data_IF_632491909507
#
_entry.id   IF_632491909507
#
_cell.length_a   1.000
_cell.length_b   1.000
_cell.length_c   1.000
_cell.angle_alpha   90.00
_cell.angle_beta   90.00
_cell.angle_gamma   90.00
#
_symmetry.space_group_name_H-M   'P 1'
#
loop_
_entity.id
_entity.type
_entity.pdbx_description
1 polymer ?
#
# COMPACT_ATOMS: atom_id res chain seq x y z
N UNK A 1 -3.23 -14.78 -20.80
CA UNK A 1 -3.06 -15.18 -19.35
C UNK A 1 -2.54 -16.61 -18.79
N UNK A 2 -2.92 -17.65 -19.40
CA UNK A 2 -2.69 -19.26 -19.50
C UNK A 2 -1.43 -19.15 -19.43
N UNK A 3 -0.55 -19.11 -20.63
CA UNK A 3 0.96 -18.84 -20.79
C UNK A 3 1.63 -18.94 -19.71
N UNK A 4 1.01 -17.33 -19.46
CA UNK A 4 2.05 -16.79 -17.78
C UNK A 4 1.95 -17.48 -16.91
N UNK A 5 0.70 -17.86 -16.75
CA UNK A 5 0.36 -18.57 -15.12
C UNK A 5 0.93 -20.32 -15.47
N UNK A 6 1.27 -20.65 -16.71
CA UNK A 6 1.65 -22.24 -16.94
C UNK A 6 3.06 -22.01 -16.94
N UNK A 7 3.83 -20.87 -17.21
CA UNK A 7 5.51 -20.15 -16.99
C UNK A 7 5.62 -20.39 -15.93
N UNK A 8 4.98 -20.03 -15.01
CA UNK A 8 5.38 -19.72 -13.65
C UNK A 8 5.06 -21.12 -12.71
N UNK A 9 3.98 -21.69 -12.80
CA UNK A 9 3.96 -23.24 -12.80
C UNK A 9 4.88 -24.05 -13.04
N UNK A 10 5.33 -24.30 -14.07
CA UNK A 10 6.23 -24.87 -14.74
C UNK A 10 8.05 -24.94 -13.64
N UNK A 11 8.12 -22.97 -13.98
CA UNK A 11 9.00 -22.71 -13.52
C UNK A 11 9.56 -22.62 -12.07
N UNK A 12 8.62 -22.70 -10.97
CA UNK A 12 8.63 -23.04 -9.85
C UNK A 12 8.61 -24.36 -8.93
N UNK A 13 7.13 -25.21 -9.91
CA UNK A 13 7.29 -26.58 -9.73
C UNK A 13 6.12 -26.43 -7.89
N UNK A 14 5.90 -28.14 -7.64
CA UNK A 14 5.00 -28.47 -6.66
C UNK A 14 5.43 -28.08 -5.22
N UNK A 15 6.96 -28.13 -5.31
CA UNK A 15 7.62 -27.88 -3.83
C UNK A 15 7.94 -26.40 -3.84
N UNK A 16 7.94 -25.68 -4.92
CA UNK A 16 7.92 -24.13 -5.04
C UNK A 16 6.82 -23.33 -4.51
N UNK A 17 5.47 -23.91 -5.34
CA UNK A 17 4.34 -23.14 -4.66
C UNK A 17 3.87 -23.45 -3.24
N UNK A 18 4.52 -24.31 -2.91
CA UNK A 18 4.55 -24.41 -1.09
C UNK A 18 5.18 -23.28 -0.09
N UNK A 19 6.71 -23.31 -0.99
CA UNK A 19 7.63 -22.29 -0.56
C UNK A 19 6.79 -20.91 -0.39
N UNK A 20 6.43 -20.50 -1.97
CA UNK A 20 5.65 -19.20 -2.06
C UNK A 20 4.39 -18.98 -1.42
N UNK A 21 3.34 -19.99 -0.98
CA UNK A 21 2.75 -19.74 -0.04
C UNK A 21 3.05 -19.43 1.39
N UNK A 22 4.14 -20.10 2.04
CA UNK A 22 4.62 -19.94 3.48
C UNK A 22 5.65 -18.57 3.28
N UNK A 23 6.11 -18.32 2.59
CA UNK A 23 6.95 -16.99 2.16
C UNK A 23 5.77 -15.96 2.53
N UNK A 24 4.92 -15.63 1.55
CA UNK A 24 3.61 -14.77 1.59
C UNK A 24 3.30 -14.17 3.19
N UNK A 25 3.14 -15.96 3.85
CA UNK A 25 2.01 -15.47 4.69
C UNK A 25 3.09 -14.96 6.13
N UNK A 26 4.50 -15.46 5.98
CA UNK A 26 5.39 -14.69 7.01
C UNK A 26 5.19 -13.46 6.33
N UNK A 27 6.01 -13.27 5.70
CA UNK A 27 6.22 -11.13 5.06
C UNK A 27 5.14 -10.92 5.61
N UNK A 28 3.60 -11.15 5.63
CA UNK A 28 2.47 -10.55 5.67
C UNK A 28 2.67 -10.20 7.57
N UNK A 29 2.82 -11.30 8.06
CA UNK A 29 2.79 -11.47 9.58
C UNK A 29 4.27 -10.59 9.79
N UNK A 30 5.06 -10.73 9.53
CA UNK A 30 6.33 -9.79 9.73
C UNK A 30 6.07 -8.30 10.06
N UNK A 31 5.23 -7.64 8.48
CA UNK A 31 5.14 -6.38 8.38
C UNK A 31 4.10 -6.14 9.60
N UNK A 32 2.97 -6.86 9.79
CA UNK A 32 1.65 -6.52 10.53
C UNK A 32 2.39 -6.28 11.81
N UNK A 33 3.34 -7.60 12.43
CA UNK A 33 3.98 -7.38 13.61
C UNK A 33 4.68 -6.53 14.24
N UNK A 34 5.22 -5.64 13.19
CA UNK A 34 6.44 -4.42 13.20
C UNK A 34 5.47 -3.04 13.10
N UNK A 35 4.50 -3.19 12.44
CA UNK A 35 3.57 -2.12 12.38
C UNK A 35 2.03 -1.37 12.74
N UNK A 36 2.04 -2.83 14.11
CA UNK A 36 0.95 -2.63 14.62
C UNK A 36 0.94 -1.38 16.03
N UNK A 37 2.13 -0.94 16.18
CA UNK A 37 2.21 0.43 17.34
C UNK A 37 2.31 1.77 16.65
N UNK A 38 1.79 1.65 15.28
CA UNK A 38 2.01 2.49 14.49
C UNK A 38 0.68 3.31 13.91
N UNK A 39 -0.25 2.37 13.65
CA UNK A 39 -1.70 1.89 13.13
C UNK A 39 -2.55 1.11 13.53
N UNK A 40 -3.50 1.27 13.66
CA UNK A 40 -4.64 0.32 14.17
C UNK A 40 -4.45 -0.71 12.96
N UNK A 41 -4.55 -1.56 14.06
CA UNK A 41 -4.94 -3.37 13.39
C UNK A 41 -6.50 -3.75 13.79
N UNK A 42 -6.64 -3.85 12.45
CA UNK A 42 -8.37 -4.24 12.30
C UNK A 42 -8.55 -5.64 13.03
N UNK A 43 -7.76 -6.46 12.82
CA UNK A 43 -7.60 -7.85 13.38
C UNK A 43 -6.17 -8.75 13.91
N UNK A 44 -6.17 -8.03 15.31
CA UNK A 44 -4.96 -8.50 15.99
C UNK A 44 -4.90 -10.05 16.07
N UNK A 45 -4.57 -10.64 15.53
CA UNK A 45 -4.36 -12.44 14.96
C UNK A 45 -3.05 -12.66 13.91
N UNK A 46 -3.28 -13.69 14.14
CA UNK A 46 -2.17 -14.18 12.89
C UNK A 46 -3.20 -14.40 11.20
N UNK A 47 -2.14 -13.26 10.54
CA UNK A 47 -2.80 -13.40 8.59
C UNK A 47 -2.44 -14.48 8.08
N UNK A 48 -2.94 -14.87 7.03
CA UNK A 48 -2.76 -15.43 5.87
C UNK A 48 -1.90 -13.77 4.97
N UNK A 49 -2.32 -14.43 3.34
CA UNK A 49 -0.94 -13.38 2.67
C UNK A 49 -1.03 -11.92 2.78
N UNK A 50 -2.12 -11.63 3.36
CA UNK A 50 -2.67 -10.26 3.99
C UNK A 50 -3.23 -9.43 5.05
N UNK A 51 -3.10 -8.26 5.12
CA UNK A 51 -3.40 -7.50 6.24
C UNK A 51 -4.22 -6.42 6.43
N UNK A 52 -4.90 -5.58 7.60
CA UNK A 52 -5.41 -4.63 7.30
C UNK A 52 -4.95 -3.66 8.30
N UNK A 53 -4.41 -2.24 7.84
CA UNK A 53 -3.90 -1.37 8.66
C UNK A 53 -5.06 -0.22 9.07
N UNK A 54 -5.54 0.34 10.08
CA UNK A 54 -6.16 1.64 10.11
C UNK A 54 -4.95 2.96 10.17
N UNK A 55 -5.71 3.66 9.58
CA UNK A 55 -4.98 4.92 9.67
C UNK A 55 -6.25 6.21 10.69
N UNK A 56 -7.14 5.76 10.70
CA UNK A 56 -8.71 6.46 11.55
C UNK A 56 -7.78 7.25 12.65
N UNK A 57 -6.70 6.71 13.32
CA UNK A 57 -6.12 7.40 14.87
C UNK A 57 -5.40 8.90 13.80
N UNK A 58 -4.59 8.84 12.85
CA UNK A 58 -3.45 9.91 11.89
C UNK A 58 -5.07 10.80 11.25
N UNK A 59 -6.23 10.08 11.07
CA UNK A 59 -7.48 10.86 10.76
C UNK A 59 -8.04 11.93 11.62
N UNK A 60 -8.35 11.19 12.63
CA UNK A 60 -8.71 11.81 13.90
C UNK A 60 -8.13 13.10 14.37
N UNK A 61 -6.50 12.86 14.53
CA UNK A 61 -5.72 13.56 15.04
C UNK A 61 -5.37 14.48 14.31
N UNK A 62 -4.90 14.79 12.88
CA UNK A 62 -4.11 15.73 11.74
C UNK A 62 -4.87 15.61 10.91
N UNK A 63 -6.14 15.03 10.67
CA UNK A 63 -7.07 14.78 9.37
C UNK A 63 -6.45 14.42 8.24
N UNK A 64 -4.87 13.23 8.32
CA UNK A 64 -4.02 12.33 7.22
C UNK A 64 -5.07 11.42 7.53
N UNK A 65 -5.10 11.01 5.69
CA UNK A 65 -6.10 10.03 5.60
C UNK A 65 -4.80 8.75 4.56
N UNK A 66 -6.09 7.61 4.88
CA UNK A 66 -5.40 6.63 4.49
C UNK A 66 -4.77 6.61 3.01
N UNK A 67 -5.58 7.79 2.16
CA UNK A 67 -5.51 8.17 0.76
C UNK A 67 -3.91 9.03 0.68
N UNK A 68 -3.83 9.69 1.56
CA UNK A 68 -3.01 10.81 1.71
C UNK A 68 -1.31 9.97 2.16
N UNK A 69 -1.23 9.03 2.96
CA UNK A 69 -0.51 8.18 3.42
C UNK A 69 -0.09 6.86 2.44
N UNK A 70 -1.01 6.88 1.50
CA UNK A 70 -1.15 5.79 0.20
C UNK A 70 0.28 6.68 -0.66
N UNK A 71 -0.16 7.71 -0.87
CA UNK A 71 0.38 8.70 -1.59
C UNK A 71 1.76 9.00 -1.61
N UNK A 72 1.98 9.41 -0.20
CA UNK A 72 3.48 9.47 0.26
C UNK A 72 4.31 8.43 0.51
N UNK A 73 3.66 7.24 0.49
CA UNK A 73 4.31 5.84 -0.01
C UNK A 73 5.38 6.18 -1.48
N UNK A 74 4.64 6.60 -2.60
CA UNK A 74 5.11 7.20 -3.76
C UNK A 74 6.48 7.68 -3.31
N UNK A 75 6.87 8.67 -2.28
CA UNK A 75 7.77 9.62 -2.01
C UNK A 75 9.03 8.54 -1.65
N UNK A 76 8.28 7.25 -1.96
CA UNK A 76 9.50 6.13 -0.76
C UNK A 76 9.74 5.41 -1.98
N UNK A 77 9.48 5.59 -2.84
CA UNK A 77 9.33 4.45 -3.99
C UNK A 77 8.75 3.15 -3.98
N UNK A 78 7.75 3.45 -3.35
CA UNK A 78 6.79 1.71 -2.95
C UNK A 78 5.70 2.01 -3.79
N UNK A 79 5.43 0.74 -4.24
CA UNK A 79 3.66 0.49 -4.72
C UNK A 79 2.64 1.36 -3.19
N UNK A 80 2.18 1.66 -3.70
CA UNK A 80 0.86 2.30 -2.49
C UNK A 80 -0.15 0.75 -2.25
N UNK A 81 -0.60 0.31 -1.03
CA UNK A 81 -1.38 -0.68 -0.86
C UNK A 81 -3.23 -0.16 -1.05
N UNK A 82 -3.79 -1.41 -1.49
CA UNK A 82 -5.10 -0.86 -1.69
C UNK A 82 -5.95 -0.36 -0.52
N UNK A 83 -6.24 0.94 -0.62
CA UNK A 83 -7.21 1.78 -0.15
C UNK A 83 -8.64 1.69 0.46
N UNK A 84 -8.88 1.76 1.46
CA UNK A 84 -10.56 1.92 1.54
C UNK A 84 -10.85 0.77 1.67
N UNK A 85 -10.53 -0.46 1.55
CA UNK A 85 -11.03 -1.76 1.43
C UNK A 85 -10.12 -2.60 2.54
N UNK A 86 -11.07 -3.78 3.40
CA UNK A 86 -12.48 -3.81 3.20
C UNK A 86 -13.22 -2.71 3.76
N UNK A 87 -14.11 -2.42 3.11
CA UNK A 87 -15.46 -1.44 3.37
C UNK A 87 -15.87 -1.04 5.17
N UNK A 88 -15.57 -2.29 5.41
CA UNK A 88 -16.09 -2.21 7.70
C UNK A 88 -14.77 -1.64 7.84
N UNK A 89 -13.52 -1.84 7.65
CA UNK A 89 -12.93 -0.83 8.69
C UNK A 89 -12.34 0.46 7.86
N UNK A 90 -12.43 1.49 8.63
CA UNK A 90 -12.03 2.70 8.47
C UNK A 90 -11.16 3.46 8.25
N UNK A 91 -10.86 3.82 7.16
CA UNK A 91 -9.14 4.30 6.95
C UNK A 91 -7.96 3.01 6.41
N UNK A 92 -8.70 2.44 5.81
CA UNK A 92 -7.97 0.65 5.57
C UNK A 92 -7.02 0.72 4.50
N UNK A 93 -5.76 0.55 4.88
CA UNK A 93 -4.50 0.27 4.03
C UNK A 93 -4.82 -1.54 4.17
N UNK A 94 -4.81 -2.28 2.88
CA UNK A 94 -4.72 -4.01 2.56
C UNK A 94 -3.39 -3.68 2.29
N UNK A 95 -2.60 -4.38 3.24
CA UNK A 95 -0.82 -4.94 2.36
C UNK A 95 -0.88 -6.30 2.40
N UNK A 96 -0.60 -6.56 1.08
CA UNK A 96 -0.26 -7.73 0.65
C UNK A 96 1.51 -8.06 0.09
N UNK A 97 2.04 -8.36 0.74
CA UNK A 97 3.67 -8.44 0.21
C UNK A 97 3.74 -9.67 -0.33
N UNK A 98 4.31 -9.93 -1.10
CA UNK A 98 4.50 -11.20 -2.40
C UNK A 98 5.75 -11.69 -1.65
N UNK A 99 5.65 -12.88 -2.29
CA UNK A 99 6.72 -14.21 -1.60
C UNK A 99 8.20 -13.85 -2.65
N UNK A 100 7.89 -12.55 -3.31
CA UNK A 100 9.55 -11.81 -3.90
C UNK A 100 10.24 -11.16 -3.09
N UNK A 101 9.49 -10.51 -2.26
CA UNK A 101 9.86 -9.30 -1.56
C UNK A 101 11.00 -9.73 -0.41
N UNK A 102 12.47 -9.61 -0.54
CA UNK A 102 13.47 -9.66 0.33
C UNK A 102 13.14 -8.97 1.96
N UNK A 103 13.72 -9.48 2.60
CA UNK A 103 14.03 -8.31 3.81
C UNK A 103 14.46 -7.41 3.60
N UNK A 104 15.35 -7.26 3.27
CA UNK A 104 16.11 -5.76 3.03
C UNK A 104 14.55 -4.72 2.49
N UNK A 105 13.85 -5.11 1.35
CA UNK A 105 12.89 -4.48 0.96
C UNK A 105 11.45 -4.73 2.23
N UNK A 106 11.47 -5.53 2.59
CA UNK A 106 10.11 -5.59 3.72
C UNK A 106 10.57 -4.58 4.63
N UNK A 107 11.82 -4.45 5.45
CA UNK A 107 12.37 -3.54 6.21
C UNK A 107 12.45 -2.15 5.89
N UNK A 108 12.66 -1.79 4.68
CA UNK A 108 13.01 -0.62 4.02
C UNK A 108 11.23 0.03 3.77
N UNK A 109 10.29 -0.58 3.55
CA UNK A 109 8.88 -0.13 3.64
C UNK A 109 8.13 0.15 4.92
N UNK A 110 8.92 -0.96 6.40
CA UNK A 110 8.24 -0.61 7.56
C UNK A 110 9.31 0.83 7.83
N UNK A 111 10.25 0.98 7.58
CA UNK A 111 10.88 2.23 8.20
C UNK A 111 10.00 3.18 7.21
N UNK A 112 9.32 3.26 6.15
CA UNK A 112 8.88 4.55 5.21
C UNK A 112 7.39 4.73 6.05
N UNK A 113 6.70 3.72 6.33
CA UNK A 113 5.49 3.92 6.96
C UNK A 113 5.54 3.96 8.36
N UNK A 114 6.71 3.25 9.40
CA UNK A 114 6.83 4.41 9.97
C UNK A 114 7.31 6.15 10.40
N UNK A 115 8.19 6.19 8.96
CA UNK A 115 8.42 7.54 9.08
C UNK A 115 7.31 8.50 8.68
N UNK A 116 6.35 7.61 7.73
CA UNK A 116 5.12 8.36 7.94
C UNK A 116 4.26 8.89 8.62
N UNK A 117 4.12 7.86 9.74
CA UNK A 117 3.10 7.51 10.90
C UNK A 117 4.04 8.81 11.86
N UNK A 118 5.37 9.04 11.86
CA UNK A 118 5.97 10.47 12.38
C UNK A 118 5.80 11.39 11.56
N UNK A 119 5.49 11.78 10.48
CA UNK A 119 5.41 13.21 9.74
C UNK A 119 4.04 13.35 9.25
N UNK A 120 3.25 12.69 9.73
CA UNK A 120 1.70 12.69 10.05
C UNK A 120 1.28 13.19 11.52
N UNK A 121 2.21 13.38 12.37
CA UNK A 121 2.04 14.02 13.49
C UNK A 121 2.66 15.07 14.28
N UNK A 122 3.82 15.73 13.17
CA UNK A 122 5.00 16.69 13.13
C UNK A 122 4.22 17.27 12.16
N UNK A 123 4.49 16.70 10.80
CA UNK A 123 4.12 17.79 10.04
C UNK A 123 2.68 16.84 8.65
N UNK A 124 1.60 17.56 9.28
CA UNK A 124 0.54 16.32 8.86
C UNK A 124 0.46 17.46 6.76
N UNK A 125 0.84 18.35 6.66
CA UNK A 125 0.85 19.03 5.18
C UNK A 125 1.41 17.97 4.73
N UNK A 126 3.34 17.80 4.99
CA UNK A 126 3.90 16.83 4.26
C UNK A 126 3.40 15.59 3.40
N UNK A 127 2.09 15.10 4.24
CA UNK A 127 1.64 13.91 3.86
C UNK A 127 0.51 14.13 3.27
N UNK A 128 -0.25 15.20 3.35
CA UNK A 128 -1.71 15.50 2.47
C UNK A 128 -1.38 16.11 1.17
N UNK A 129 0.04 16.46 1.13
CA UNK A 129 0.02 17.20 -0.20
C UNK A 129 1.33 16.39 -0.80
N UNK A 130 1.28 15.14 -0.69
CA UNK A 130 1.96 13.91 -1.30
C UNK A 130 1.40 13.83 -2.55
N UNK A 131 1.97 13.24 -3.24
CA UNK A 131 3.34 13.17 -3.96
C UNK A 131 4.39 14.27 -4.13
N UNK A 132 5.62 13.91 -3.67
CA UNK A 132 7.10 15.36 -4.16
C UNK A 132 7.63 14.87 -5.03
N UNK A 133 7.93 13.76 -5.24
CA UNK A 133 8.92 13.47 -6.04
C UNK A 133 8.77 12.86 -7.47
N UNK A 134 7.73 12.71 -7.97
CA UNK A 134 6.74 12.58 -9.11
C UNK A 134 6.87 13.87 -10.14
N UNK A 135 6.70 13.23 -11.22
CA UNK A 135 6.39 14.50 -12.25
C UNK A 135 4.86 14.76 -12.34
N UNK A 136 4.45 14.62 -11.61
CA UNK A 136 2.87 15.08 -11.47
C UNK A 136 2.38 14.33 -10.05
N UNK A 137 1.47 15.68 -9.50
CA UNK A 137 1.28 15.44 -8.09
C UNK A 137 -0.15 15.32 -7.73
N UNK A 138 -0.91 15.38 -6.88
CA UNK A 138 -2.55 15.00 -6.83
C UNK A 138 -3.23 15.36 -8.31
N UNK A 139 -4.06 14.32 -8.63
CA UNK A 139 -5.05 14.35 -9.60
C UNK A 139 -6.32 15.13 -9.14
N UNK A 140 -7.28 15.59 -9.66
CA UNK A 140 -8.68 16.03 -9.04
C UNK A 140 -9.23 14.64 -9.83
N UNK A 141 -9.38 13.31 -8.75
CA UNK A 141 -9.87 12.30 -8.93
C UNK A 141 -11.56 12.46 -9.28
N UNK A 142 -12.18 13.16 -8.36
CA UNK A 142 -13.64 13.57 -8.27
C UNK A 142 -13.99 13.60 -9.91
N UNK A 143 -13.20 15.11 -10.30
CA UNK A 143 -13.49 15.23 -11.95
C UNK A 143 -13.24 14.27 -12.78
N UNK A 144 -12.53 13.49 -12.79
CA UNK A 144 -11.68 12.41 -13.78
C UNK A 144 -12.70 11.32 -13.72
N UNK A 145 -13.61 11.08 -12.34
CA UNK A 145 -14.37 10.00 -12.35
C UNK A 145 -16.00 10.54 -13.47
N UNK A 146 -16.06 12.02 -12.97
CA UNK A 146 -17.09 12.64 -12.90
C UNK A 146 -17.44 12.81 -14.86
N UNK A 147 -16.47 13.76 -15.15
CA UNK A 147 -16.54 14.01 -16.19
C UNK A 147 -14.89 13.31 -17.24
N UNK A 148 -15.29 12.00 -17.47
CA UNK A 148 -14.01 10.94 -18.35
C UNK A 148 -13.59 11.36 -19.56
N UNK A 149 -12.32 11.88 -19.85
CA UNK A 149 -12.05 11.99 -20.78
C UNK A 149 -11.34 10.73 -21.50
N UNK A 150 -12.20 9.94 -22.38
CA UNK A 150 -11.49 8.52 -22.97
C UNK A 150 -11.01 8.58 -24.34
N UNK A 151 -11.14 9.82 -24.86
CA UNK A 151 -10.62 9.82 -26.33
C UNK A 151 -8.85 10.81 -25.95
N UNK A 152 -8.48 10.63 -26.95
CA UNK A 152 -7.09 11.32 -26.94
C UNK A 152 -7.22 12.12 -28.27
N UNK A 153 -6.98 13.91 -27.69
CA UNK A 153 -7.13 14.61 -28.90
C UNK A 153 -6.10 15.56 -29.17
N UNK A 154 -5.45 15.22 -30.32
CA UNK A 154 -4.52 16.20 -30.74
C UNK A 154 -4.82 17.60 -30.32
N UNK A 155 -3.75 18.18 -28.83
CA UNK A 155 -3.88 20.05 -29.30
C UNK A 155 -3.02 20.15 -30.67
N UNK A 156 -3.98 20.77 -31.46
CA UNK A 156 -3.56 21.88 -32.73
C UNK A 156 -3.56 23.04 -31.74
N UNK A 157 -2.16 23.36 -31.56
CA UNK A 157 -0.76 24.17 -30.71
C UNK A 157 -1.01 25.33 -31.97
#
# INVERSE_FOLDING_TARGET
>A
MIVKAYTYLCSIGAEGLVQVSRAAVLNANYLRVKLKDYYGIAYDRACMHEFVLSASSQKASNGVTANDIAKRLIDFSFHPPTVYFPLIVHEALMIEPTETESKETLDEFIDAMIQIAKEARTDPELVKTAPHTTAVSRFDETRAARFPILTWHRDEG
#
